data_IF_951502763354
#
_entry.id   IF_951502763354
#
_cell.length_a   1.000
_cell.length_b   1.000
_cell.length_c   1.000
_cell.angle_alpha   90.00
_cell.angle_beta   90.00
_cell.angle_gamma   90.00
#
_symmetry.space_group_name_H-M   'P 1'
#
loop_
_entity.id
_entity.type
_entity.pdbx_description
1 polymer ?
#
# COMPACT_ATOMS: atom_id res chain seq x y z
N UNK A 1 10.72 -21.50 -5.79
CA UNK A 1 9.47 -20.42 -5.41
C UNK A 1 9.90 -19.35 -6.69
N UNK A 2 9.18 -18.93 -7.62
CA UNK A 2 9.43 -17.78 -8.51
C UNK A 2 9.14 -16.64 -7.05
N UNK A 3 9.98 -15.74 -8.19
CA UNK A 3 10.17 -14.35 -6.68
C UNK A 3 9.10 -13.43 -7.25
N UNK A 4 7.68 -13.27 -6.36
CA UNK A 4 6.68 -12.50 -6.89
C UNK A 4 6.62 -11.33 -5.95
N UNK A 5 5.73 -10.09 -5.72
CA UNK A 5 5.79 -9.32 -4.87
C UNK A 5 5.12 -9.82 -3.53
N UNK A 6 4.55 -10.88 -3.28
CA UNK A 6 3.46 -11.34 -2.20
C UNK A 6 4.79 -12.56 -1.33
N UNK A 7 5.50 -13.44 -2.21
CA UNK A 7 7.13 -13.51 -1.24
C UNK A 7 7.71 -12.85 -1.00
N UNK A 8 7.74 -11.62 -1.20
CA UNK A 8 9.17 -10.81 -1.09
C UNK A 8 8.67 -9.67 0.09
N UNK A 9 7.33 -9.67 0.11
CA UNK A 9 6.71 -8.91 1.26
C UNK A 9 6.64 -9.89 2.55
N UNK A 10 6.10 -11.04 2.39
CA UNK A 10 5.98 -11.88 3.01
C UNK A 10 7.66 -12.51 4.16
N UNK A 11 8.51 -12.25 3.28
CA UNK A 11 10.30 -11.93 3.29
C UNK A 11 10.73 -11.18 4.78
N UNK A 12 10.16 -9.54 3.93
CA UNK A 12 10.34 -8.82 4.80
C UNK A 12 9.77 -8.76 6.25
N UNK A 13 8.21 -8.97 6.37
CA UNK A 13 7.46 -9.66 7.94
C UNK A 13 8.71 -10.76 8.72
N UNK A 14 8.65 -12.01 7.75
CA UNK A 14 10.11 -12.69 8.73
C UNK A 14 10.86 -12.01 8.74
N UNK A 15 11.87 -11.03 8.01
CA UNK A 15 12.70 -10.38 8.59
C UNK A 15 12.88 -9.55 9.86
N UNK A 16 11.74 -9.12 10.31
CA UNK A 16 11.55 -8.05 11.42
C UNK A 16 11.31 -9.08 12.61
N UNK A 17 10.51 -10.65 12.37
CA UNK A 17 10.53 -11.30 13.14
C UNK A 17 11.76 -12.04 13.61
N UNK A 18 12.23 -12.09 13.15
CA UNK A 18 13.26 -12.46 13.40
C UNK A 18 14.54 -12.27 14.03
N UNK A 19 14.88 -11.00 13.68
CA UNK A 19 15.82 -9.91 14.57
C UNK A 19 15.14 -9.61 15.63
N UNK A 20 13.73 -9.83 16.01
CA UNK A 20 13.52 -9.55 17.62
C UNK A 20 12.34 -10.63 18.15
N UNK A 21 12.92 -11.97 17.67
CA UNK A 21 12.49 -13.00 18.39
C UNK A 21 10.57 -13.04 18.36
N UNK A 22 10.37 -12.43 17.51
CA UNK A 22 8.66 -12.92 17.40
C UNK A 22 8.46 -13.84 16.31
N UNK A 23 7.62 -14.94 16.96
CA UNK A 23 6.90 -15.90 16.25
C UNK A 23 5.86 -15.84 14.97
N UNK A 24 6.16 -16.52 14.29
CA UNK A 24 5.49 -16.47 13.03
C UNK A 24 4.70 -17.47 13.02
N UNK A 25 3.41 -18.14 12.19
CA UNK A 25 3.28 -19.43 12.15
C UNK A 25 4.51 -20.19 11.10
N UNK A 26 4.41 -21.31 10.97
CA UNK A 26 5.31 -22.01 10.33
C UNK A 26 4.80 -22.04 8.56
N UNK A 27 3.65 -22.14 8.32
CA UNK A 27 2.91 -22.01 7.05
C UNK A 27 3.43 -20.96 6.63
N UNK A 28 2.97 -19.96 7.39
CA UNK A 28 3.38 -18.46 6.86
C UNK A 28 4.76 -18.09 6.17
N UNK A 29 5.71 -18.54 7.26
CA UNK A 29 7.05 -18.49 7.30
C UNK A 29 7.75 -19.42 5.84
N UNK A 30 7.23 -20.42 5.27
CA UNK A 30 7.12 -21.61 4.14
C UNK A 30 7.21 -20.58 2.75
N UNK A 31 6.33 -19.80 3.06
CA UNK A 31 5.80 -18.71 1.67
C UNK A 31 7.17 -17.56 1.81
N UNK A 32 8.01 -17.61 2.56
CA UNK A 32 8.97 -16.39 2.59
C UNK A 32 10.36 -17.00 1.63
N UNK A 33 10.89 -16.13 1.33
CA UNK A 33 12.33 -17.07 0.67
C UNK A 33 13.59 -16.48 1.70
N UNK A 34 13.99 -17.16 2.19
CA UNK A 34 15.42 -17.14 3.12
C UNK A 34 16.25 -16.31 2.82
N UNK A 35 16.49 -16.10 1.47
CA UNK A 35 17.90 -15.42 1.16
C UNK A 35 17.70 -13.61 1.22
N UNK A 36 16.59 -13.43 1.10
CA UNK A 36 15.42 -12.45 1.23
C UNK A 36 15.78 -11.68 2.52
N UNK A 37 15.08 -12.67 3.45
CA UNK A 37 15.35 -12.53 4.96
C UNK A 37 16.40 -12.31 5.45
N UNK A 38 17.88 -13.13 5.14
CA UNK A 38 18.94 -12.45 5.78
C UNK A 38 19.21 -11.27 5.27
N UNK A 39 19.20 -11.17 4.07
CA UNK A 39 19.95 -9.56 3.40
C UNK A 39 18.83 -8.39 4.17
N UNK A 40 17.36 -8.47 4.48
CA UNK A 40 16.95 -7.50 5.27
C UNK A 40 17.04 -7.39 6.86
N UNK A 41 17.38 -8.65 7.72
CA UNK A 41 17.72 -8.64 8.87
C UNK A 41 18.92 -7.22 9.17
N UNK A 42 19.53 -6.73 9.02
CA UNK A 42 20.67 -5.96 9.15
C UNK A 42 20.04 -4.57 9.03
N UNK A 43 19.34 -4.40 7.70
CA UNK A 43 18.16 -3.25 7.37
C UNK A 43 16.96 -3.05 8.08
N UNK A 44 16.28 -3.72 8.47
CA UNK A 44 15.39 -4.10 9.75
C UNK A 44 15.92 -3.04 11.04
N UNK A 45 17.35 -3.91 11.33
CA UNK A 45 17.57 -3.80 12.71
C UNK A 45 18.38 -1.79 12.50
N UNK A 46 19.04 -1.28 11.18
CA UNK A 46 18.89 -0.18 10.61
C UNK A 46 17.67 0.75 10.94
N UNK A 47 16.74 0.10 10.50
CA UNK A 47 15.59 1.39 10.16
C UNK A 47 14.91 0.92 11.67
N UNK A 48 14.53 0.30 12.80
CA UNK A 48 14.15 0.57 13.80
C UNK A 48 15.26 1.16 15.01
N UNK A 49 16.32 1.25 14.25
CA UNK A 49 17.26 1.91 15.86
C UNK A 49 17.34 3.49 15.03
N UNK A 50 17.21 3.49 13.69
CA UNK A 50 17.80 5.42 12.75
C UNK A 50 15.93 5.70 13.58
N UNK A 51 14.95 5.11 13.67
CA UNK A 51 13.83 5.89 13.77
C UNK A 51 13.27 5.37 14.85
N UNK A 52 14.00 5.09 15.97
CA UNK A 52 13.81 4.20 17.15
C UNK A 52 12.24 3.78 17.21
N UNK A 53 11.63 3.27 16.68
CA UNK A 53 11.01 2.32 16.57
C UNK A 53 10.93 1.54 17.81
N UNK A 54 9.70 1.12 18.43
CA UNK A 54 8.92 0.30 19.54
C UNK A 54 9.31 -0.94 18.97
N UNK A 55 9.71 -2.04 19.71
CA UNK A 55 10.11 -3.67 19.25
C UNK A 55 8.79 -4.07 19.24
N UNK A 56 8.69 -5.14 18.02
CA UNK A 56 7.63 -6.30 17.52
C UNK A 56 7.45 -6.57 18.61
N UNK A 57 6.36 -7.27 19.30
CA UNK A 57 5.79 -8.10 20.16
C UNK A 57 4.67 -9.21 19.75
N UNK A 58 4.20 -8.69 18.79
CA UNK A 58 3.30 -10.21 17.85
C UNK A 58 3.06 -9.60 16.59
N UNK A 59 3.32 -10.59 15.68
CA UNK A 59 2.66 -10.53 14.06
C UNK A 59 1.51 -10.87 14.07
N UNK A 60 0.60 -10.00 13.54
CA UNK A 60 -0.90 -10.71 13.12
C UNK A 60 -1.64 -10.11 11.47
N UNK A 61 -0.68 -10.22 10.74
CA UNK A 61 -0.41 -9.66 9.41
C UNK A 61 -1.60 -10.73 8.49
N UNK A 62 -2.02 -12.24 9.34
CA UNK A 62 -2.92 -12.98 8.80
C UNK A 62 -4.68 -12.46 8.44
N UNK A 63 -5.09 -13.50 7.88
CA UNK A 63 -6.52 -12.71 7.19
C UNK A 63 -6.75 -11.68 6.73
N UNK A 64 -5.78 -10.76 5.87
CA UNK A 64 -5.72 -9.55 5.22
C UNK A 64 -5.95 -8.01 6.06
N UNK A 65 -5.67 -8.54 7.33
CA UNK A 65 -5.58 -7.87 8.25
C UNK A 65 -4.15 -6.85 8.32
N UNK A 66 -4.94 -5.10 8.15
CA UNK A 66 -4.10 -3.77 8.01
C UNK A 66 -2.95 -3.92 8.41
N UNK A 67 -2.75 -4.54 9.75
CA UNK A 67 -1.70 -4.37 10.55
C UNK A 67 -0.91 -5.93 10.31
N UNK A 68 0.52 -5.73 10.19
CA UNK A 68 1.09 -6.97 10.05
C UNK A 68 2.01 -7.38 11.49
N UNK A 69 2.05 -6.12 12.14
CA UNK A 69 2.54 -6.31 13.66
C UNK A 69 2.16 -5.46 14.73
N UNK A 70 2.11 -6.02 15.99
CA UNK A 70 1.70 -5.15 17.28
C UNK A 70 2.92 -5.02 18.33
N UNK A 71 3.32 -4.03 18.13
CA UNK A 71 4.62 -2.91 18.67
C UNK A 71 4.44 -2.69 20.48
N UNK A 72 4.97 -2.74 20.88
CA UNK A 72 5.35 -2.56 22.70
C UNK A 72 4.51 -1.16 22.73
N UNK A 73 4.02 -1.15 23.87
CA UNK A 73 3.10 -0.27 24.48
C UNK A 73 1.81 0.12 23.12
N UNK A 74 1.41 -1.34 22.61
CA UNK A 74 0.22 -1.06 21.86
C UNK A 74 0.16 -0.92 20.45
N UNK A 75 1.46 0.17 20.16
CA UNK A 75 1.24 0.43 18.54
C UNK A 75 1.45 -0.59 17.53
N UNK A 76 1.10 0.42 16.50
CA UNK A 76 1.07 -0.99 14.95
C UNK A 76 2.06 -0.02 14.17
N UNK A 77 2.51 -1.56 13.21
CA UNK A 77 3.22 -1.54 11.96
C UNK A 77 2.57 -2.06 10.90
N UNK A 78 2.56 -1.75 9.66
CA UNK A 78 2.53 -2.00 8.44
C UNK A 78 3.80 -2.14 7.40
N UNK A 79 4.04 -3.38 6.76
CA UNK A 79 5.43 -3.45 6.65
C UNK A 79 4.70 -3.60 4.80
N UNK A 80 5.38 -2.51 3.86
CA UNK A 80 5.46 -2.51 2.51
C UNK A 80 6.32 -2.93 1.65
N UNK A 81 6.55 -3.84 0.51
CA UNK A 81 7.93 -4.18 -0.19
C UNK A 81 7.34 -2.98 -1.58
N UNK A 82 8.60 -2.62 -2.03
CA UNK A 82 8.24 -3.03 -3.76
C UNK A 82 10.27 -3.94 -4.61
N UNK A 83 9.56 -4.29 -5.26
CA UNK A 83 10.90 -5.40 -5.94
C UNK A 83 12.38 -4.37 -6.28
N UNK A 84 11.75 -3.52 -7.08
CA UNK A 84 12.61 -2.56 -7.36
C UNK A 84 12.05 -1.13 -7.07
N UNK A 85 12.72 0.11 -7.51
CA UNK A 85 12.68 1.32 -6.87
C UNK A 85 11.59 1.63 -6.11
N UNK A 86 11.23 2.65 -4.98
CA UNK A 86 10.54 3.14 -4.26
C UNK A 86 9.05 3.80 -5.51
N UNK A 87 7.97 2.84 -5.82
CA UNK A 87 7.18 2.66 -6.40
C UNK A 87 5.34 2.78 -6.32
N UNK A 88 4.86 1.95 -6.70
CA UNK A 88 3.48 1.92 -6.33
C UNK A 88 3.36 1.12 -5.41
N UNK A 89 2.33 1.41 -4.38
CA UNK A 89 1.48 0.18 -2.97
C UNK A 89 0.35 0.14 -2.80
N UNK A 90 -0.81 -0.61 -2.71
CA UNK A 90 -1.68 -0.81 -2.43
C UNK A 90 -2.01 -0.87 -0.69
N UNK A 91 -3.13 0.00 -0.44
CA UNK A 91 -3.86 -0.18 0.66
C UNK A 91 -4.10 -1.91 0.67
N UNK A 92 -4.44 -1.98 1.96
CA UNK A 92 -4.51 -4.04 2.25
C UNK A 92 -5.83 -4.06 1.97
N UNK A 93 -6.90 -3.67 2.38
CA UNK A 93 -8.63 -4.04 2.45
C UNK A 93 -9.09 -3.53 0.97
N UNK A 94 -8.30 -1.90 0.61
CA UNK A 94 -9.29 -1.61 -0.22
C UNK A 94 -8.48 -0.67 -1.59
N UNK A 95 -7.15 -0.89 -1.45
CA UNK A 95 -6.16 -1.14 -2.82
C UNK A 95 -6.39 -2.13 -3.97
N UNK A 96 -6.75 -2.85 -3.83
CA UNK A 96 -7.01 -4.35 -5.16
C UNK A 96 -8.44 -5.09 -4.79
N UNK A 97 -9.34 -4.75 -4.11
CA UNK A 97 -10.90 -5.64 -3.94
C UNK A 97 -11.38 -6.05 -4.95
N UNK A 98 -12.36 -7.19 -4.80
CA UNK A 98 -13.48 -6.87 -5.79
C UNK A 98 -14.40 -5.78 -5.70
N UNK A 99 -15.54 -5.99 -7.08
CA UNK A 99 -16.16 -4.77 -6.81
C UNK A 99 -17.19 -4.87 -5.37
N UNK A 100 -17.35 -5.95 -4.90
CA UNK A 100 -18.82 -6.08 -3.39
C UNK A 100 -17.95 -5.35 -2.38
N UNK A 101 -16.15 -6.07 -2.39
CA UNK A 101 -15.63 -5.43 -1.29
C UNK A 101 -15.81 -3.95 -1.51
N UNK A 102 -15.30 -3.27 -2.77
CA UNK A 102 -15.26 -2.03 -2.95
C UNK A 102 -16.37 -1.51 -2.59
N UNK A 103 -17.52 -1.36 -2.87
CA UNK A 103 -18.83 -0.89 -2.48
C UNK A 103 -19.25 -0.97 -1.25
N UNK A 104 -18.83 -2.36 -0.59
CA UNK A 104 -18.71 -1.76 1.03
C UNK A 104 -18.18 -1.22 1.86
N UNK A 105 -17.38 -1.12 1.66
CA UNK A 105 -15.92 -0.07 2.12
C UNK A 105 -16.33 1.75 1.84
N UNK A 106 -16.60 1.21 0.77
CA UNK A 106 -16.97 3.24 -0.03
C UNK A 106 -18.40 3.45 -0.07
N UNK A 107 -19.76 2.40 0.73
CA UNK A 107 -21.01 2.94 0.76
C UNK A 107 -21.56 4.51 0.42
N UNK A 108 -20.85 5.42 2.10
CA UNK A 108 -20.81 6.01 2.22
C UNK A 108 -20.62 7.19 0.96
N UNK A 109 -19.80 6.77 0.06
CA UNK A 109 -19.68 7.98 -0.60
C UNK A 109 -20.34 7.48 -2.38
N UNK A 110 -20.57 6.12 -2.25
CA UNK A 110 -21.31 5.69 -3.23
C UNK A 110 -22.62 6.29 -3.31
N UNK A 111 -23.20 5.74 -2.17
CA UNK A 111 -24.79 5.79 -1.88
C UNK A 111 -25.49 4.71 -1.79
N UNK A 112 -26.81 4.57 -2.07
CA UNK A 112 -27.53 2.83 -2.32
C UNK A 112 -27.73 2.42 -3.68
N UNK A 113 -27.84 2.99 -5.11
CA UNK A 113 -27.70 2.54 -6.05
C UNK A 113 -26.43 1.85 -6.47
N UNK A 114 -26.03 0.84 -5.91
CA UNK A 114 -25.20 -0.36 -6.78
C UNK A 114 -25.57 -0.92 -8.11
N UNK A 115 -25.24 -0.56 -9.02
CA UNK A 115 -26.21 -1.72 -9.86
C UNK A 115 -24.94 -3.02 -9.95
N UNK A 116 -26.24 -4.20 -10.26
CA UNK A 116 -25.86 -5.86 -10.28
C UNK A 116 -24.78 -5.77 -11.21
N UNK A 117 -24.80 -5.42 -12.55
CA UNK A 117 -24.02 -5.67 -13.62
C UNK A 117 -22.33 -5.15 -13.43
N UNK A 118 -21.63 -5.89 -13.64
CA UNK A 118 -19.95 -5.36 -13.46
C UNK A 118 -19.62 -4.38 -14.47
N UNK A 119 -20.02 -4.10 -15.69
CA UNK A 119 -19.81 -3.27 -16.60
C UNK A 119 -19.93 -2.21 -15.83
N UNK A 120 -21.48 -2.22 -15.65
CA UNK A 120 -22.01 -0.51 -14.71
C UNK A 120 -21.48 -0.37 -13.49
N UNK A 121 -20.92 -1.36 -12.79
CA UNK A 121 -20.60 -1.02 -11.00
C UNK A 121 -19.20 -0.42 -11.77
N UNK A 122 -18.22 -1.34 -12.88
CA UNK A 122 -16.63 -0.74 -13.35
C UNK A 122 -17.13 0.81 -13.70
N UNK A 123 -17.94 0.98 -14.81
CA UNK A 123 -18.28 2.73 -14.78
C UNK A 123 -18.38 3.52 -13.67
N UNK A 124 -19.20 2.89 -12.49
CA UNK A 124 -19.51 3.39 -11.32
C UNK A 124 -18.11 3.87 -10.68
N UNK A 125 -17.83 2.89 -10.52
CA UNK A 125 -16.29 3.09 -9.83
C UNK A 125 -15.23 4.15 -10.71
N UNK A 126 -14.87 4.08 -11.55
CA UNK A 126 -14.68 5.45 -12.63
C UNK A 126 -15.17 6.35 -12.31
N UNK A 127 -16.54 6.79 -12.00
CA UNK A 127 -17.16 8.05 -12.06
C UNK A 127 -16.67 8.52 -10.91
N UNK A 128 -16.65 7.73 -9.31
CA UNK A 128 -17.03 8.51 -8.56
C UNK A 128 -15.56 8.35 -8.24
N UNK A 129 -14.24 7.97 -8.57
CA UNK A 129 -12.83 7.84 -8.56
C UNK A 129 -12.54 9.02 -9.18
N UNK A 130 -13.43 9.82 -10.11
CA UNK A 130 -12.93 11.40 -10.58
C UNK A 130 -14.16 12.46 -9.92
N UNK A 131 -14.93 12.21 -9.67
CA UNK A 131 -16.01 13.05 -9.58
C UNK A 131 -15.94 13.13 -8.08
N UNK A 132 -15.25 12.22 -7.33
CA UNK A 132 -15.69 12.24 -5.95
C UNK A 132 -14.10 12.20 -5.07
N UNK A 133 -13.06 12.35 -5.75
CA UNK A 133 -11.88 12.16 -5.61
C UNK A 133 -11.20 12.31 -4.52
N UNK A 134 -11.82 13.67 -3.59
CA UNK A 134 -11.81 14.23 -2.52
C UNK A 134 -11.56 13.13 -1.71
N UNK A 135 -12.93 12.72 -1.95
CA UNK A 135 -13.48 11.82 -0.49
C UNK A 135 -12.87 10.64 -0.70
N UNK A 136 -12.72 10.11 -1.99
CA UNK A 136 -12.14 8.82 -1.99
C UNK A 136 -10.62 8.57 -2.02
N UNK A 137 -9.92 9.79 -2.43
CA UNK A 137 -8.48 9.87 -1.75
C UNK A 137 -8.01 9.91 -0.01
N UNK A 138 -9.09 10.53 0.24
CA UNK A 138 -9.01 10.24 2.01
C UNK A 138 -9.74 9.46 2.71
N UNK A 139 -10.39 8.45 2.15
CA UNK A 139 -10.79 7.25 2.19
C UNK A 139 -9.04 5.79 1.83
N UNK A 140 -8.42 6.33 0.49
CA UNK A 140 -7.68 5.37 0.55
C UNK A 140 -6.22 5.81 1.76
N UNK A 141 -6.30 6.83 1.85
CA UNK A 141 -5.06 7.58 2.72
C UNK A 141 -5.47 7.08 4.33
N UNK A 142 -6.78 7.23 4.77
CA UNK A 142 -7.09 6.45 5.99
C UNK A 142 -6.41 5.01 6.15
N UNK A 143 -6.99 4.06 4.47
CA UNK A 143 -6.52 2.75 5.13
C UNK A 143 -4.74 2.42 5.00
N UNK A 144 -4.39 3.60 4.12
CA UNK A 144 -2.64 3.32 3.62
C UNK A 144 -2.05 3.38 5.22
N UNK A 145 -2.16 4.65 5.93
CA UNK A 145 -1.53 4.92 6.98
C UNK A 145 -2.27 4.67 8.54
N UNK A 146 -2.98 3.77 8.35
CA UNK A 146 -3.82 3.30 9.36
C UNK A 146 -2.85 3.09 10.97
N UNK A 147 -1.56 2.58 10.72
CA UNK A 147 -1.06 1.95 11.48
C UNK A 147 -0.18 3.22 11.98
N UNK A 148 0.26 3.13 13.22
CA UNK A 148 1.43 4.15 13.95
C UNK A 148 2.64 4.20 12.83
N UNK A 149 3.11 3.44 12.36
CA UNK A 149 4.50 3.25 11.45
C UNK A 149 3.93 2.57 10.42
N UNK A 150 4.60 2.99 9.06
CA UNK A 150 5.16 2.05 7.92
C UNK A 150 6.19 2.20 7.49
N UNK A 151 6.76 0.83 7.19
CA UNK A 151 8.06 0.80 6.66
C UNK A 151 7.81 -0.11 5.06
N UNK A 152 9.11 0.95 4.55
CA UNK A 152 8.63 0.47 3.21
C UNK A 152 9.86 -0.18 2.83
N UNK A 153 10.08 -1.40 2.78
CA UNK A 153 11.63 -1.62 1.73
C UNK A 153 11.78 -1.54 0.66
N UNK A 154 12.06 -1.03 -0.30
CA UNK A 154 12.61 -1.26 -2.08
C UNK A 154 13.70 -1.72 -2.64
N UNK A 155 14.21 -1.41 -3.55
CA UNK A 155 15.42 -1.91 -4.59
C UNK A 155 16.01 -3.50 -4.28
N UNK A 156 15.13 -4.39 -3.53
CA UNK A 156 15.32 -5.89 -3.10
C UNK A 156 15.52 -6.94 -4.42
N UNK A 157 15.80 -6.07 -5.50
CA UNK A 157 15.46 -7.24 -6.99
C UNK A 157 16.68 -6.14 -7.54
N UNK A 158 17.61 -6.01 -8.47
CA UNK A 158 18.30 -5.37 -9.29
C UNK A 158 17.55 -5.47 -10.56
N UNK A 159 18.07 -4.37 -11.28
CA UNK A 159 17.80 -4.59 -12.66
C UNK A 159 18.00 -6.00 -13.60
N UNK A 160 19.12 -6.08 -13.08
CA UNK A 160 19.89 -7.74 -13.49
C UNK A 160 18.53 -8.69 -13.34
N UNK A 161 17.61 -8.69 -12.13
CA UNK A 161 16.78 -9.68 -11.62
C UNK A 161 17.62 -10.35 -10.51
N UNK A 162 19.00 -10.18 -10.79
CA UNK A 162 19.74 -10.59 -9.08
C UNK A 162 18.57 -9.98 -7.75
N UNK A 163 19.05 -10.75 -6.59
CA UNK A 163 18.84 -9.99 -5.34
C UNK A 163 19.70 -9.09 -5.45
N UNK A 164 19.13 -8.07 -4.33
CA UNK A 164 20.31 -6.72 -3.90
C UNK A 164 20.53 -7.20 -2.86
N UNK A 165 22.18 -7.13 -2.12
CA UNK A 165 22.51 -7.30 -1.03
C UNK A 165 22.35 -5.62 -0.13
N UNK A 166 22.15 -4.76 -0.62
CA UNK A 166 21.46 -3.81 0.22
C UNK A 166 20.20 -2.56 -0.31
N UNK A 167 19.04 -3.51 0.01
CA UNK A 167 17.88 -2.91 -0.16
C UNK A 167 17.84 -1.52 0.29
N UNK A 168 17.25 -0.93 -0.15
CA UNK A 168 16.62 0.69 0.52
C UNK A 168 15.43 -0.09 1.20
N UNK A 169 14.90 1.34 2.50
CA UNK A 169 14.25 1.70 2.84
C UNK A 169 13.37 3.44 3.83
N UNK A 170 12.20 3.03 3.44
CA UNK A 170 11.48 4.19 4.78
C UNK A 170 10.79 3.93 5.70
N UNK A 171 10.58 4.69 6.59
CA UNK A 171 9.78 4.73 7.73
C UNK A 171 9.29 5.84 7.72
N UNK A 172 7.79 6.34 7.48
CA UNK A 172 6.38 6.74 7.89
C UNK A 172 5.95 6.95 9.14
N UNK A 173 6.05 7.45 9.90
CA UNK A 173 4.85 7.53 11.26
C UNK A 173 3.47 8.30 10.37
N UNK A 174 2.69 7.42 11.51
CA UNK A 174 1.34 7.92 11.31
C UNK A 174 0.81 9.67 10.87
N UNK A 175 0.41 9.81 10.53
CA UNK A 175 -0.36 11.55 10.15
C UNK A 175 -1.50 12.19 11.32
N UNK A 176 -1.24 12.82 12.24
CA UNK A 176 -2.03 13.22 13.06
C UNK A 176 -3.49 13.65 12.42
N UNK A 177 -3.41 14.08 10.99
CA UNK A 177 -4.17 14.48 10.52
C UNK A 177 -4.25 14.05 9.20
N UNK A 178 -5.22 13.36 8.46
CA UNK A 178 -5.21 13.30 6.87
C UNK A 178 -5.27 14.52 6.28
N UNK A 179 -4.27 14.48 5.05
CA UNK A 179 -4.08 15.73 4.62
C UNK A 179 -6.41 16.61 4.02
N UNK A 180 -6.06 17.31 3.95
CA UNK A 180 -7.42 18.00 3.53
C UNK A 180 -7.33 18.29 2.25
N UNK A 181 -7.42 17.19 1.42
CA UNK A 181 -7.60 17.31 0.08
C UNK A 181 -8.68 18.36 -0.49
N UNK A 182 -8.15 19.00 -1.60
CA UNK A 182 -8.93 20.36 -2.60
C UNK A 182 -9.17 19.80 -3.94
N UNK A 183 -10.47 19.65 -4.06
CA UNK A 183 -10.45 18.76 -5.40
C UNK A 183 -10.70 19.24 -6.28
N UNK A 184 -9.66 20.73 -6.62
CA UNK A 184 -9.47 21.58 -7.66
C UNK A 184 -7.94 20.89 -7.86
N UNK A 185 -7.71 20.67 -7.23
CA UNK A 185 -6.28 20.24 -7.28
C UNK A 185 -5.67 18.93 -7.95
N UNK A 186 -6.74 18.39 -7.82
CA UNK A 186 -6.87 17.24 -8.28
C UNK A 186 -6.17 16.69 -10.27
N UNK A 187 -5.79 16.57 -10.98
CA UNK A 187 -5.45 15.80 -11.99
C UNK A 187 -5.90 14.73 -12.61
N UNK A 188 -6.55 14.32 -13.56
CA UNK A 188 -6.51 12.77 -14.29
C UNK A 188 -6.06 12.54 -15.53
N UNK A 189 -4.79 11.53 -15.82
CA UNK A 189 -4.50 11.07 -17.23
C UNK A 189 -5.78 10.76 -18.38
N UNK A 190 -6.89 10.53 -17.09
CA UNK A 190 -7.82 9.68 -18.28
C UNK A 190 -9.19 10.70 -17.72
N UNK A 191 -10.08 10.69 -18.87
CA UNK A 191 -11.36 11.06 -18.76
C UNK A 191 -12.15 10.09 -18.66
N UNK A 192 -13.62 9.75 -18.15
CA UNK A 192 -14.53 9.01 -18.34
C UNK A 192 -14.80 8.12 -19.22
N UNK A 193 -14.97 9.11 -20.42
CA UNK A 193 -14.69 8.25 -21.53
C UNK A 193 -12.90 7.78 -22.15
N UNK A 194 -12.28 8.33 -22.15
CA UNK A 194 -10.58 7.60 -22.19
C UNK A 194 -10.27 6.42 -21.52
N UNK A 195 -11.04 6.62 -20.24
CA UNK A 195 -10.48 6.03 -19.10
C UNK A 195 -10.88 3.80 -19.44
N UNK A 196 -10.12 3.38 -20.11
CA UNK A 196 -9.90 2.07 -20.34
C UNK A 196 -9.55 0.88 -19.35
N UNK A 197 -8.38 1.18 -19.24
CA UNK A 197 -7.84 -0.16 -17.68
C UNK A 197 -6.92 0.58 -16.87
N UNK A 198 -6.57 2.00 -16.97
CA UNK A 198 -6.14 2.64 -16.08
C UNK A 198 -5.86 4.17 -16.19
N UNK A 199 -5.78 4.88 -14.82
CA UNK A 199 -5.97 6.38 -14.88
C UNK A 199 -5.21 6.67 -13.71
N UNK A 200 -4.09 7.96 -13.91
CA UNK A 200 -3.19 8.18 -12.82
C UNK A 200 -3.59 9.45 -13.03
N UNK A 201 -3.77 9.79 -11.37
CA UNK A 201 -3.98 10.63 -10.36
C UNK A 201 -2.85 11.44 -9.88
N UNK A 202 -3.13 12.85 -10.27
CA UNK A 202 -2.00 13.85 -9.58
C UNK A 202 -3.06 14.51 -8.73
N UNK A 203 -1.82 15.17 -8.09
CA UNK A 203 -2.23 16.21 -6.95
C UNK A 203 -1.23 17.20 -6.86
N UNK A 204 -1.58 18.73 -7.31
CA UNK A 204 -0.72 19.41 -7.39
C UNK A 204 0.35 19.39 -8.64
N UNK A 205 -0.03 18.88 -9.84
CA UNK A 205 0.90 18.23 -10.78
C UNK A 205 1.92 17.02 -10.66
N UNK A 206 1.50 16.47 -9.46
CA UNK A 206 2.16 15.40 -9.24
C UNK A 206 1.47 14.24 -8.74
N UNK A 207 2.04 13.18 -9.66
CA UNK A 207 1.16 11.79 -9.74
C UNK A 207 1.48 11.17 -8.49
N UNK A 208 0.56 11.21 -7.76
CA UNK A 208 -0.25 10.44 -6.52
C UNK A 208 -0.45 8.51 -6.57
N UNK A 209 -0.68 8.84 -7.15
CA UNK A 209 -1.65 7.05 -7.33
C UNK A 209 -2.04 6.97 -9.40
N UNK A 210 -2.77 5.56 -9.00
CA UNK A 210 -3.11 4.71 -10.23
C UNK A 210 -4.35 4.01 -10.07
N UNK A 211 -5.19 4.54 -10.73
CA UNK A 211 -6.33 3.36 -10.60
C UNK A 211 -6.47 2.86 -11.63
N UNK A 212 -7.21 1.52 -11.45
CA UNK A 212 -7.24 0.60 -12.47
C UNK A 212 -8.53 -0.25 -12.36
N UNK A 213 -9.26 -0.28 -13.57
CA UNK A 213 -9.94 -1.77 -13.54
C UNK A 213 -9.85 -2.89 -14.45
N UNK A 214 -9.84 -4.29 -14.27
CA UNK A 214 -9.62 -5.31 -14.82
C UNK A 214 -10.61 -5.68 -15.47
N UNK A 215 -10.12 -5.80 -17.20
CA UNK A 215 -11.52 -5.99 -18.36
C UNK A 215 -12.17 -7.83 -17.80
N UNK A 216 -11.01 -8.38 -17.19
CA UNK A 216 -11.37 -10.00 -17.71
C UNK A 216 -11.50 -10.53 -15.97
N UNK A 217 -11.51 -9.65 -14.80
CA UNK A 217 -11.44 -9.88 -13.49
C UNK A 217 -12.21 -8.89 -12.71
N UNK A 218 -13.04 -9.18 -11.68
CA UNK A 218 -13.53 -8.66 -11.06
C UNK A 218 -12.89 -8.17 -9.83
N UNK A 219 -11.93 -6.60 -10.56
CA UNK A 219 -10.93 -6.17 -9.26
C UNK A 219 -11.17 -4.36 -9.56
N UNK A 220 -11.12 -3.70 -8.65
CA UNK A 220 -11.10 -2.50 -8.26
C UNK A 220 -9.59 -2.04 -7.58
N UNK A 221 -8.90 -1.40 -8.69
CA UNK A 221 -7.35 -1.50 -8.41
C UNK A 221 -6.94 0.11 -7.78
N UNK A 222 -6.17 0.38 -6.46
CA UNK A 222 -6.14 1.99 -6.59
C UNK A 222 -4.05 1.69 -5.86
N UNK A 223 -3.19 2.12 -6.05
CA UNK A 223 -2.27 1.97 -5.51
C UNK A 223 -1.36 3.64 -5.31
N UNK A 224 -1.35 4.02 -4.40
CA UNK A 224 -0.38 5.28 -4.03
C UNK A 224 0.83 5.09 -4.95
N UNK A 225 1.66 6.20 -5.73
CA UNK A 225 2.82 6.11 -5.85
C UNK A 225 3.80 6.96 -4.70
N UNK A 226 4.16 5.68 -4.02
CA UNK A 226 5.15 6.20 -2.43
C UNK A 226 5.91 7.38 -3.16
N UNK A 227 6.64 7.43 -4.21
CA UNK A 227 6.99 8.66 -4.70
C UNK A 227 6.74 9.73 -4.86
N UNK A 228 5.58 10.27 -5.27
CA UNK A 228 4.62 10.96 -5.67
C UNK A 228 4.07 11.72 -3.99
N UNK A 229 4.04 10.50 -2.87
CA UNK A 229 3.56 11.35 -1.90
C UNK A 229 4.57 11.93 -1.05
N UNK A 230 5.91 11.07 -0.88
CA UNK A 230 6.54 11.43 -0.53
C UNK A 230 7.07 13.40 -1.00
N UNK A 231 7.08 13.56 -2.11
CA UNK A 231 7.51 14.07 -2.91
C UNK A 231 6.32 15.74 -2.69
N UNK A 232 4.97 15.41 -2.22
CA UNK A 232 4.44 16.13 -1.64
C UNK A 232 4.78 16.60 -0.16
N UNK A 233 4.60 15.41 0.80
CA UNK A 233 5.38 15.78 1.99
C UNK A 233 6.47 16.83 2.35
N UNK A 234 7.25 16.51 1.31
CA UNK A 234 8.58 17.33 1.27
C UNK A 234 8.29 18.50 0.80
N UNK A 235 7.52 18.80 0.13
CA UNK A 235 7.19 19.99 -0.53
C UNK A 235 5.92 20.63 0.01
N UNK A 236 5.42 20.20 1.86
CA UNK A 236 4.24 20.76 2.16
C UNK A 236 3.35 21.07 1.79
N UNK A 237 2.97 20.05 0.04
CA UNK A 237 1.38 20.19 -0.50
C UNK A 237 -0.08 19.66 0.41
N UNK A 238 0.63 18.69 1.07
CA UNK A 238 -0.55 18.16 1.97
C UNK A 238 0.01 17.73 3.92
#
# INVERSE_FOLDING_TARGET
>A
MELNNEVIGISAEIAIADVFNVHIDDNYRKRGNKIIVEILKPIVEKAFNDYKLPKPEKHIAEDQSPIDFILQNGKTLSVKTNQKSIGKVAPQKIGQPTSETYFKYFKDIVGNNIPTDLNMKRHLFKEISINKIDLVMKEYWKNMFECDYLIHFFDIIKKSGCINTNPSFIVLSKFINAPKWKKEKFEFTQTLTSWNESCTVKYCGISIGEFQVHNNRDCFKFRFNMKGILSLLEKKLI
#
